data_IF_823286846236
#
_entry.id   IF_823286846236
#
_cell.length_a   1.000
_cell.length_b   1.000
_cell.length_c   1.000
_cell.angle_alpha   90.00
_cell.angle_beta   90.00
_cell.angle_gamma   90.00
#
_symmetry.space_group_name_H-M   'P 1'
#
loop_
_entity.id
_entity.type
_entity.pdbx_description
1 polymer ?
#
# COMPACT_ATOMS: atom_id res chain seq x y z
N UNK A 1 97.57 -59.35 -18.77
CA UNK A 1 95.75 -59.99 -19.34
C UNK A 1 95.64 -59.33 -20.35
N UNK A 2 95.28 -58.53 -20.10
CA UNK A 2 94.33 -57.79 -21.70
C UNK A 2 95.88 -57.42 -22.05
N UNK A 3 96.63 -56.32 -21.41
CA UNK A 3 97.76 -56.00 -21.93
C UNK A 3 98.62 -56.94 -23.17
N UNK A 4 98.75 -58.10 -22.65
CA UNK A 4 99.99 -58.63 -23.19
C UNK A 4 99.79 -59.28 -24.72
N UNK A 5 97.85 -59.54 -24.49
CA UNK A 5 97.46 -60.06 -26.34
C UNK A 5 97.49 -58.78 -27.41
N UNK A 6 97.42 -57.61 -26.05
CA UNK A 6 97.82 -56.20 -27.48
C UNK A 6 99.10 -56.22 -27.98
N UNK A 7 100.40 -56.62 -26.98
CA UNK A 7 101.37 -55.98 -27.24
C UNK A 7 101.90 -57.64 -28.26
N UNK A 8 101.73 -59.04 -28.02
CA UNK A 8 102.35 -59.55 -28.96
C UNK A 8 101.33 -59.93 -30.61
N UNK A 9 100.21 -58.86 -30.80
CA UNK A 9 99.89 -58.60 -31.96
C UNK A 9 100.54 -57.19 -32.75
N UNK A 10 101.20 -56.20 -31.70
CA UNK A 10 101.80 -55.46 -32.47
C UNK A 10 102.94 -55.59 -32.85
N UNK A 11 103.47 -56.47 -31.79
CA UNK A 11 105.26 -57.04 -32.10
C UNK A 11 104.59 -58.22 -33.78
N UNK A 12 103.99 -58.86 -33.83
CA UNK A 12 103.85 -59.32 -35.37
C UNK A 12 103.59 -58.22 -36.34
N UNK A 13 103.28 -57.49 -36.21
CA UNK A 13 102.54 -56.12 -37.15
C UNK A 13 104.20 -55.43 -37.36
N UNK A 14 104.83 -55.19 -36.33
CA UNK A 14 106.03 -54.58 -36.55
C UNK A 14 107.15 -55.46 -37.13
N UNK A 15 107.20 -56.64 -37.21
CA UNK A 15 107.66 -57.99 -37.56
C UNK A 15 107.50 -57.98 -39.20
N UNK A 16 106.25 -58.19 -39.42
CA UNK A 16 105.97 -58.38 -41.03
C UNK A 16 106.35 -57.27 -41.83
N UNK A 17 106.26 -55.85 -40.86
CA UNK A 17 106.51 -54.75 -41.60
C UNK A 17 108.27 -54.48 -41.98
N UNK A 18 109.16 -55.32 -41.34
CA UNK A 18 110.34 -55.21 -41.12
C UNK A 18 110.69 -56.88 -42.72
N UNK A 19 109.59 -57.61 -42.22
CA UNK A 19 109.89 -58.41 -43.27
C UNK A 19 109.93 -58.15 -45.14
N UNK A 20 109.23 -57.19 -45.15
CA UNK A 20 108.63 -56.33 -46.77
C UNK A 20 110.70 -55.62 -46.38
N UNK A 21 111.09 -54.72 -46.04
CA UNK A 21 112.30 -54.20 -45.81
C UNK A 21 113.47 -54.71 -45.60
N UNK A 22 113.83 -55.89 -45.19
CA UNK A 22 114.31 -56.30 -44.72
C UNK A 22 114.71 -58.11 -45.87
N UNK A 23 115.21 -58.32 -47.02
CA UNK A 23 115.26 -59.17 -47.61
C UNK A 23 116.23 -60.63 -47.52
N UNK A 24 117.29 -60.07 -47.39
CA UNK A 24 118.45 -60.73 -46.26
C UNK A 24 118.01 -61.63 -45.28
N UNK A 25 117.98 -62.82 -45.06
CA UNK A 25 117.22 -63.76 -44.01
C UNK A 25 118.21 -63.23 -42.80
N UNK A 26 119.54 -63.06 -42.61
CA UNK A 26 120.15 -62.80 -41.60
C UNK A 26 119.92 -61.18 -40.90
N UNK A 27 119.84 -60.53 -41.70
CA UNK A 27 119.74 -58.95 -41.10
C UNK A 27 118.17 -58.85 -40.28
N UNK A 28 117.23 -59.62 -41.35
CA UNK A 28 115.82 -59.67 -40.36
C UNK A 28 115.92 -60.80 -39.31
N UNK A 29 116.98 -61.22 -38.84
CA UNK A 29 117.05 -61.89 -37.88
C UNK A 29 117.61 -60.81 -36.43
N UNK A 30 118.28 -59.77 -36.84
CA UNK A 30 119.12 -59.06 -36.35
C UNK A 30 117.97 -57.76 -35.99
N UNK A 31 117.52 -57.29 -36.66
CA UNK A 31 115.95 -56.19 -36.56
C UNK A 31 115.25 -56.70 -35.79
N UNK A 32 114.29 -57.95 -36.13
CA UNK A 32 113.97 -58.75 -34.97
C UNK A 32 114.46 -58.66 -33.80
N UNK A 33 115.97 -59.40 -33.61
CA UNK A 33 116.83 -58.74 -31.88
C UNK A 33 116.17 -57.72 -31.47
N UNK A 34 116.33 -56.74 -32.01
CA UNK A 34 116.84 -54.91 -31.49
C UNK A 34 114.86 -54.67 -31.52
N UNK A 35 114.42 -55.27 -31.86
CA UNK A 35 112.95 -54.84 -31.90
C UNK A 35 112.59 -55.58 -30.47
N UNK A 36 112.25 -57.00 -30.37
CA UNK A 36 112.03 -57.23 -28.95
C UNK A 36 112.78 -56.76 -28.08
N UNK A 37 114.19 -57.11 -28.14
CA UNK A 37 114.93 -56.16 -26.88
C UNK A 37 114.61 -54.83 -26.36
N UNK A 38 114.63 -53.73 -27.60
CA UNK A 38 114.52 -52.15 -26.99
C UNK A 38 113.26 -51.91 -27.09
N UNK A 39 112.13 -52.47 -27.71
CA UNK A 39 110.66 -51.43 -28.44
C UNK A 39 110.08 -52.48 -26.95
N UNK A 40 109.88 -53.95 -27.14
CA UNK A 40 109.12 -54.86 -26.48
C UNK A 40 109.72 -54.83 -24.77
N UNK A 41 111.08 -54.81 -24.63
CA UNK A 41 111.58 -55.70 -23.16
C UNK A 41 112.17 -57.08 -22.76
N UNK A 42 111.70 -57.83 -24.47
CA UNK A 42 111.75 -58.97 -24.39
C UNK A 42 112.69 -59.92 -24.85
N UNK A 43 113.87 -60.71 -23.96
CA UNK A 43 114.66 -61.43 -24.32
C UNK A 43 114.83 -62.28 -25.32
N UNK A 44 115.60 -61.98 -27.03
CA UNK A 44 115.22 -62.96 -27.79
C UNK A 44 116.22 -63.64 -27.63
N UNK A 45 115.76 -64.88 -27.76
CA UNK A 45 115.83 -66.50 -27.80
C UNK A 45 115.88 -67.13 -29.42
N UNK A 46 116.57 -68.03 -29.51
CA UNK A 46 116.78 -68.34 -31.11
C UNK A 46 115.48 -69.68 -31.61
N UNK A 47 114.52 -70.05 -30.11
CA UNK A 47 113.19 -70.20 -30.34
C UNK A 47 112.44 -69.70 -30.68
N UNK A 48 112.22 -68.51 -30.63
CA UNK A 48 111.26 -67.08 -30.59
C UNK A 48 111.64 -66.45 -31.54
N UNK A 49 112.94 -66.28 -31.73
CA UNK A 49 113.32 -66.00 -33.16
C UNK A 49 112.88 -66.62 -33.87
N UNK A 50 112.58 -67.87 -34.45
CA UNK A 50 112.87 -68.99 -35.65
C UNK A 50 111.32 -68.90 -35.43
N UNK A 51 110.18 -69.24 -34.61
CA UNK A 51 108.87 -68.94 -34.59
C UNK A 51 108.07 -68.03 -35.48
N UNK A 52 109.02 -66.77 -35.18
CA UNK A 52 108.26 -65.29 -35.65
C UNK A 52 108.83 -65.22 -37.17
N UNK A 53 110.25 -65.55 -37.96
CA UNK A 53 110.69 -64.93 -38.47
C UNK A 53 110.52 -66.26 -39.77
N UNK A 54 110.53 -67.48 -39.26
CA UNK A 54 110.19 -68.56 -40.11
C UNK A 54 110.89 -68.88 -41.73
N UNK A 55 112.25 -68.28 -41.39
CA UNK A 55 112.79 -68.40 -42.64
C UNK A 55 114.19 -68.72 -42.26
N UNK A 56 114.88 -69.31 -43.51
CA UNK A 56 116.80 -69.98 -43.23
C UNK A 56 116.89 -71.44 -42.53
N UNK A 57 117.87 -71.63 -41.97
CA UNK A 57 118.13 -73.09 -41.59
C UNK A 57 117.88 -72.83 -40.20
N UNK A 58 117.92 -74.09 -39.88
CA UNK A 58 118.56 -74.03 -38.05
C UNK A 58 119.35 -73.67 -37.03
N UNK A 59 120.32 -72.98 -37.70
CA UNK A 59 121.46 -72.66 -36.86
C UNK A 59 121.42 -70.90 -37.55
N UNK A 60 120.77 -70.60 -38.35
CA UNK A 60 120.86 -69.17 -38.36
C UNK A 60 120.59 -68.16 -37.30
N UNK A 61 119.04 -68.53 -36.77
CA UNK A 61 118.65 -67.45 -35.63
C UNK A 61 119.74 -67.54 -34.16
N UNK A 62 120.53 -68.31 -33.88
CA UNK A 62 121.20 -68.44 -33.03
C UNK A 62 122.65 -67.93 -32.96
N UNK A 63 122.88 -68.13 -34.34
CA UNK A 63 124.04 -67.45 -35.14
C UNK A 63 124.06 -65.72 -35.10
N UNK A 64 122.91 -65.32 -35.64
CA UNK A 64 122.37 -63.71 -35.19
C UNK A 64 122.45 -63.06 -34.20
N UNK A 65 121.64 -64.15 -33.00
CA UNK A 65 121.42 -63.77 -31.60
C UNK A 65 122.86 -63.68 -30.77
N UNK A 66 124.09 -64.24 -31.36
CA UNK A 66 125.16 -64.14 -31.19
C UNK A 66 125.93 -63.25 -31.32
N UNK A 67 125.87 -62.69 -32.71
CA UNK A 67 125.99 -61.54 -33.34
C UNK A 67 125.36 -59.86 -32.84
N UNK A 68 124.16 -60.28 -32.56
CA UNK A 68 123.19 -58.83 -31.40
C UNK A 68 123.87 -58.79 -30.68
N UNK A 69 124.41 -59.98 -29.56
CA UNK A 69 124.37 -59.66 -28.21
C UNK A 69 126.02 -59.17 -28.42
N UNK A 70 126.69 -59.21 -28.84
CA UNK A 70 128.60 -59.05 -29.39
C UNK A 70 128.04 -57.42 -30.19
N UNK A 71 127.32 -57.12 -30.87
CA UNK A 71 126.89 -56.03 -31.65
C UNK A 71 126.83 -54.52 -30.50
N UNK A 72 125.81 -55.38 -29.44
CA UNK A 72 125.05 -55.15 -28.07
C UNK A 72 125.89 -54.27 -27.30
N UNK A 73 127.17 -55.17 -26.92
CA UNK A 73 127.91 -55.20 -25.59
C UNK A 73 128.77 -54.15 -26.21
N UNK A 74 129.42 -54.14 -27.68
CA UNK A 74 130.43 -52.93 -27.89
C UNK A 74 130.08 -51.84 -28.58
N UNK A 75 128.25 -51.65 -27.94
CA UNK A 75 127.49 -50.45 -28.45
C UNK A 75 127.37 -49.79 -27.40
N UNK A 76 127.03 -51.04 -26.31
CA UNK A 76 127.11 -50.25 -24.69
C UNK A 76 128.13 -49.75 -23.34
N UNK A 77 129.43 -50.18 -24.91
CA UNK A 77 130.69 -49.82 -23.63
C UNK A 77 130.81 -48.70 -24.00
N UNK A 78 130.24 -47.81 -23.10
CA UNK A 78 130.26 -46.25 -23.07
C UNK A 78 132.07 -45.82 -22.55
N UNK A 79 133.26 -46.41 -23.19
CA UNK A 79 134.89 -46.21 -23.15
C UNK A 79 134.73 -44.60 -23.52
N UNK A 80 135.27 -44.18 -23.06
CA UNK A 80 136.06 -42.34 -23.73
C UNK A 80 137.34 -43.00 -24.14
N UNK A 81 137.16 -44.14 -25.73
CA UNK A 81 138.33 -43.91 -26.44
C UNK A 81 139.12 -42.85 -27.08
N UNK A 82 140.39 -42.39 -25.70
CA UNK A 82 141.31 -41.65 -26.46
C UNK A 82 142.51 -42.48 -26.03
N UNK A 83 143.60 -42.41 -27.37
CA UNK A 83 144.29 -43.62 -27.40
C UNK A 83 145.48 -43.81 -25.97
N UNK A 84 145.75 -42.41 -25.46
CA UNK A 84 146.87 -42.49 -24.58
C UNK A 84 146.20 -42.37 -22.82
N UNK A 85 144.94 -42.57 -22.74
CA UNK A 85 144.57 -42.36 -21.64
C UNK A 85 144.30 -43.35 -20.68
N UNK A 86 144.95 -43.76 -19.79
CA UNK A 86 145.29 -44.84 -18.17
C UNK A 86 143.95 -45.41 -18.49
N UNK A 87 143.52 -47.20 -18.48
CA UNK A 87 142.27 -47.42 -18.17
C UNK A 87 141.41 -47.27 -16.71
N UNK A 88 142.21 -47.05 -15.89
CA UNK A 88 142.45 -46.52 -14.16
C UNK A 88 141.47 -45.28 -14.17
N UNK A 89 141.44 -43.93 -15.15
CA UNK A 89 141.11 -42.71 -15.59
C UNK A 89 140.52 -43.11 -16.20
N UNK A 90 140.09 -43.74 -17.05
CA UNK A 90 138.56 -44.33 -17.74
C UNK A 90 137.81 -44.86 -17.02
N UNK A 91 137.86 -45.60 -16.18
CA UNK A 91 136.64 -46.17 -15.53
C UNK A 91 135.91 -45.48 -14.40
N UNK A 92 137.11 -44.00 -14.05
CA UNK A 92 136.40 -43.39 -12.86
C UNK A 92 135.50 -42.33 -13.43
N UNK A 93 136.24 -42.14 -14.97
CA UNK A 93 135.64 -41.22 -15.34
C UNK A 93 134.18 -41.39 -15.75
N UNK A 94 134.38 -42.71 -16.34
CA UNK A 94 132.92 -43.41 -16.69
C UNK A 94 131.72 -43.56 -15.48
N UNK A 95 132.43 -43.96 -14.15
CA UNK A 95 131.72 -44.08 -13.33
C UNK A 95 131.24 -42.85 -12.26
N UNK A 96 132.04 -41.73 -12.94
CA UNK A 96 131.48 -40.34 -12.11
C UNK A 96 130.36 -39.60 -12.99
N UNK A 97 130.16 -39.88 -14.55
CA UNK A 97 129.51 -39.67 -15.47
C UNK A 97 128.12 -40.78 -15.43
N UNK A 98 128.45 -42.06 -14.61
CA UNK A 98 127.06 -42.51 -14.25
C UNK A 98 126.37 -42.68 -12.83
N UNK A 99 127.56 -42.05 -11.54
CA UNK A 99 126.84 -41.09 -10.56
C UNK A 99 125.84 -40.28 -11.33
N UNK A 100 126.72 -38.56 -11.30
CA UNK A 100 126.57 -37.44 -11.97
C UNK A 100 124.80 -37.81 -12.99
N UNK A 101 124.94 -38.52 -14.28
CA UNK A 101 123.67 -39.30 -14.31
C UNK A 101 122.69 -39.74 -13.80
N UNK A 102 122.78 -40.25 -12.87
CA UNK A 102 121.60 -41.05 -11.65
C UNK A 102 121.24 -40.28 -10.87
N UNK A 103 122.17 -39.28 -10.02
CA UNK A 103 121.73 -37.91 -9.77
C UNK A 103 121.06 -36.87 -9.87
N UNK A 104 121.68 -36.70 -11.28
CA UNK A 104 120.50 -35.66 -12.26
C UNK A 104 118.97 -36.40 -12.45
N UNK A 105 119.13 -37.75 -12.76
CA UNK A 105 117.83 -38.50 -12.74
C UNK A 105 117.01 -38.52 -11.70
N UNK A 106 117.56 -38.69 -10.28
CA UNK A 106 116.88 -38.53 -8.92
C UNK A 106 116.30 -37.54 -8.78
N UNK A 107 117.30 -36.17 -8.87
CA UNK A 107 116.99 -34.47 -8.60
C UNK A 107 115.79 -34.52 -9.55
N UNK A 108 115.79 -34.81 -11.27
CA UNK A 108 114.80 -34.58 -12.28
C UNK A 108 113.68 -35.29 -11.66
N UNK A 109 113.20 -36.24 -11.29
CA UNK A 109 112.34 -37.18 -10.24
C UNK A 109 111.31 -36.55 -9.53
N UNK A 110 112.70 -36.17 -8.24
CA UNK A 110 111.80 -35.44 -7.23
C UNK A 110 111.02 -34.33 -7.58
N UNK A 111 112.43 -33.18 -8.58
CA UNK A 111 111.68 -32.02 -8.88
C UNK A 111 110.14 -31.79 -9.71
N UNK A 112 109.94 -33.22 -10.24
CA UNK A 112 108.33 -34.32 -10.92
C UNK A 112 107.98 -34.25 -9.96
N UNK A 113 108.18 -34.40 -9.01
CA UNK A 113 107.13 -35.10 -7.66
C UNK A 113 106.98 -34.19 -7.26
N UNK A 114 107.55 -33.12 -6.64
CA UNK A 114 107.21 -31.64 -6.55
C UNK A 114 106.31 -31.04 -6.72
N UNK A 115 106.55 -30.39 -8.24
CA UNK A 115 105.70 -29.82 -9.12
C UNK A 115 104.45 -30.30 -9.41
N UNK A 116 103.85 -31.76 -9.18
CA UNK A 116 103.20 -32.61 -9.67
C UNK A 116 102.29 -32.09 -8.34
N UNK A 117 102.87 -32.34 -6.69
CA UNK A 117 101.80 -32.27 -5.44
C UNK A 117 101.50 -30.80 -5.48
N UNK A 118 102.54 -29.78 -6.02
CA UNK A 118 102.21 -28.21 -6.29
C UNK A 118 100.67 -28.33 -7.27
N UNK A 119 101.17 -28.76 -8.29
CA UNK A 119 99.93 -28.77 -9.48
C UNK A 119 98.69 -29.34 -8.72
N UNK A 120 98.73 -30.35 -7.85
CA UNK A 120 97.15 -31.14 -7.06
C UNK A 120 97.05 -30.17 -6.42
N UNK A 121 97.58 -29.48 -5.08
CA UNK A 121 97.13 -28.77 -4.26
C UNK A 121 96.28 -27.34 -4.88
N UNK A 122 97.40 -26.64 -5.61
CA UNK A 122 96.91 -25.28 -6.46
C UNK A 122 95.34 -26.07 -6.79
N UNK A 123 95.47 -27.08 -7.77
CA UNK A 123 93.91 -27.21 -7.95
C UNK A 123 92.99 -27.94 -7.34
N UNK A 124 93.35 -28.05 -6.35
CA UNK A 124 92.32 -28.74 -5.01
C UNK A 124 92.21 -27.15 -4.49
N UNK A 125 92.93 -26.46 -4.22
CA UNK A 125 92.65 -24.93 -3.51
C UNK A 125 91.36 -24.66 -4.65
N UNK A 126 91.93 -24.29 -5.80
CA UNK A 126 90.66 -23.83 -6.77
C UNK A 126 89.46 -24.40 -7.01
N UNK A 127 89.32 -25.94 -6.62
CA UNK A 127 88.38 -26.34 -6.21
C UNK A 127 87.74 -26.21 -5.51
N UNK A 128 88.23 -26.66 -3.86
CA UNK A 128 86.99 -25.96 -3.09
C UNK A 128 86.78 -24.40 -2.64
N UNK A 129 87.58 -23.54 -3.82
CA UNK A 129 86.68 -21.76 -3.72
C UNK A 129 85.65 -21.94 -4.75
N UNK A 130 85.88 -22.96 -5.65
CA UNK A 130 85.11 -22.49 -6.62
C UNK A 130 83.44 -23.33 -6.33
N UNK A 131 83.34 -24.86 -5.33
CA UNK A 131 82.70 -25.21 -4.59
C UNK A 131 82.18 -24.06 -3.68
N UNK A 132 82.60 -23.76 -2.69
CA UNK A 132 82.45 -22.64 -2.00
C UNK A 132 81.36 -21.36 -2.70
N UNK A 133 82.50 -20.82 -3.49
CA UNK A 133 81.66 -20.16 -4.78
C UNK A 133 80.06 -20.10 -5.47
N UNK A 134 80.08 -21.60 -5.36
CA UNK A 134 78.88 -22.48 -5.83
C UNK A 134 77.74 -22.45 -4.83
N UNK A 135 78.27 -22.76 -3.50
CA UNK A 135 77.50 -23.17 -2.17
C UNK A 135 76.72 -21.41 -1.88
N UNK A 136 77.64 -20.37 -1.71
CA UNK A 136 77.04 -19.04 -1.61
C UNK A 136 76.34 -18.46 -2.68
N UNK A 137 76.60 -18.86 -3.45
CA UNK A 137 75.57 -18.38 -4.91
C UNK A 137 74.15 -19.01 -5.10
N UNK A 138 74.23 -20.49 -4.68
CA UNK A 138 72.95 -21.33 -4.39
C UNK A 138 71.90 -20.67 -2.97
N UNK A 139 73.20 -20.31 -1.61
CA UNK A 139 72.16 -19.68 -0.96
C UNK A 139 71.41 -18.22 -1.30
N UNK A 140 72.25 -17.75 -1.55
CA UNK A 140 72.11 -16.32 -2.10
C UNK A 140 70.74 -16.17 -3.57
N UNK A 141 70.80 -17.27 -4.01
CA UNK A 141 69.57 -17.42 -5.16
C UNK A 141 67.94 -18.08 -4.13
N UNK A 142 68.57 -19.11 -3.09
CA UNK A 142 67.34 -19.50 -2.21
C UNK A 142 66.76 -18.26 -1.21
N UNK A 143 67.67 -17.11 -0.77
CA UNK A 143 66.82 -16.21 -0.71
C UNK A 143 66.74 -15.26 -0.82
N UNK A 144 66.76 -15.05 -2.70
CA UNK A 144 66.10 -14.08 -3.48
C UNK A 144 64.79 -14.90 -3.65
N UNK A 145 65.03 -15.71 -3.92
CA UNK A 145 63.45 -16.69 -4.36
C UNK A 145 62.33 -16.30 -2.96
N UNK A 146 63.13 -16.39 -1.77
CA UNK A 146 62.41 -16.54 -0.48
C UNK A 146 61.35 -14.88 -0.52
N UNK A 147 62.51 -14.15 -0.73
CA UNK A 147 61.80 -12.22 -0.66
C UNK A 147 61.54 -12.12 -2.04
N UNK A 148 61.51 -12.48 -3.31
CA UNK A 148 60.42 -12.35 -4.12
C UNK A 148 58.82 -13.26 -3.76
N UNK A 149 59.09 -14.45 -3.26
CA UNK A 149 57.44 -14.93 -2.68
C UNK A 149 57.26 -14.12 -1.36
N UNK A 150 58.09 -13.35 -1.11
CA UNK A 150 57.20 -12.35 0.16
C UNK A 150 56.90 -11.21 -0.15
N UNK A 151 57.45 -10.74 -1.07
CA UNK A 151 57.07 -9.33 -1.95
C UNK A 151 55.81 -9.78 -3.07
N UNK A 152 55.41 -10.57 -3.45
CA UNK A 152 54.63 -11.15 -4.31
C UNK A 152 53.18 -11.57 -3.32
N UNK A 153 53.34 -11.88 -2.07
CA UNK A 153 52.47 -12.30 -1.64
C UNK A 153 51.79 -10.88 -0.25
N UNK A 154 52.98 -9.90 -0.04
CA UNK A 154 52.48 -8.88 0.29
C UNK A 154 51.95 -7.65 -0.74
N UNK A 155 52.41 -7.80 -2.17
CA UNK A 155 51.53 -6.92 -3.34
C UNK A 155 50.14 -7.87 -3.63
N UNK A 156 49.97 -8.76 -3.44
CA UNK A 156 48.65 -9.87 -3.54
C UNK A 156 47.71 -8.98 -2.53
N UNK A 157 48.34 -9.17 -1.03
CA UNK A 157 47.55 -8.70 -0.23
C UNK A 157 46.89 -7.28 -0.29
N UNK A 158 48.16 -6.32 -0.61
CA UNK A 158 48.17 -5.06 -0.62
C UNK A 158 47.22 -4.80 -2.00
N UNK A 159 47.03 -5.59 -2.68
CA UNK A 159 46.05 -5.29 -3.90
C UNK A 159 44.49 -5.75 -3.46
N UNK A 160 44.47 -6.80 -2.64
CA UNK A 160 42.86 -7.15 -2.42
C UNK A 160 42.45 -5.93 -1.37
N UNK A 161 43.64 -5.64 -0.50
CA UNK A 161 43.53 -4.51 0.40
C UNK A 161 42.54 -2.92 -0.31
N UNK A 162 43.31 -2.65 -1.55
CA UNK A 162 42.67 -1.99 -2.43
C UNK A 162 41.51 -2.31 -2.82
N UNK A 163 41.05 -3.10 -3.47
CA UNK A 163 39.85 -3.88 -3.89
C UNK A 163 38.69 -3.07 -2.45
N UNK A 164 39.29 -3.96 -1.77
CA UNK A 164 37.93 -3.88 -1.03
C UNK A 164 37.71 -2.27 0.10
N UNK A 165 38.83 -1.67 -0.17
CA UNK A 165 38.82 0.03 0.34
C UNK A 165 38.19 0.54 -0.81
N UNK A 166 38.23 0.22 -2.34
CA UNK A 166 37.48 0.48 -3.49
C UNK A 166 36.12 0.81 -3.10
N UNK A 167 35.27 -0.47 -2.91
CA UNK A 167 34.33 -1.30 -2.28
C UNK A 167 33.66 -0.25 -1.43
N UNK A 168 34.50 -0.54 -0.08
CA UNK A 168 33.78 0.88 1.09
C UNK A 168 33.64 2.04 0.29
N UNK A 169 34.35 2.32 -0.08
CA UNK A 169 34.56 3.90 -0.55
C UNK A 169 33.10 4.32 -1.33
N UNK A 170 33.17 3.14 -2.38
CA UNK A 170 31.30 3.41 -3.38
C UNK A 170 30.21 2.50 -2.65
N UNK A 171 30.32 1.84 -1.74
CA UNK A 171 29.10 1.67 -0.96
C UNK A 171 28.89 3.23 0.13
N UNK A 172 29.96 3.35 0.89
CA UNK A 172 29.62 4.68 0.98
C UNK A 172 29.43 6.07 0.60
N UNK A 173 29.60 6.19 -0.23
CA UNK A 173 28.93 7.15 -0.92
C UNK A 173 27.48 6.69 -1.88
N UNK A 174 26.98 5.36 -1.81
CA UNK A 174 25.74 5.30 -2.00
C UNK A 174 25.36 5.68 -0.97
N UNK A 175 25.76 5.37 0.20
CA UNK A 175 24.92 5.03 1.37
C UNK A 175 24.87 6.89 1.51
N UNK A 176 25.72 7.76 1.16
CA UNK A 176 25.20 9.25 1.60
C UNK A 176 24.68 9.91 0.55
N UNK A 177 24.05 9.50 -0.49
CA UNK A 177 23.38 9.83 -1.48
C UNK A 177 21.83 9.13 -1.04
N UNK A 178 21.90 7.99 -0.77
CA UNK A 178 20.54 7.63 -0.75
C UNK A 178 19.74 8.27 0.85
N UNK A 179 21.32 8.91 2.14
CA UNK A 179 20.83 9.62 3.09
C UNK A 179 20.30 11.28 2.93
N UNK A 180 21.24 11.56 2.00
CA UNK A 180 20.59 12.56 1.46
C UNK A 180 19.24 12.55 0.63
N UNK A 181 18.81 11.31 -0.23
CA UNK A 181 17.90 11.43 -0.39
C UNK A 181 16.43 11.60 0.24
N UNK A 182 17.00 10.44 1.70
CA UNK A 182 15.58 10.06 2.60
C UNK A 182 15.15 11.62 3.46
N UNK A 183 16.53 11.94 3.89
CA UNK A 183 16.71 13.57 4.21
C UNK A 183 15.70 14.59 3.24
N UNK A 184 15.75 14.26 2.41
CA UNK A 184 15.36 15.47 1.65
C UNK A 184 13.31 15.51 1.45
N UNK A 185 13.27 14.14 1.03
CA UNK A 185 11.94 13.26 1.04
C UNK A 185 11.19 13.60 2.64
N UNK A 186 11.59 13.48 3.62
CA UNK A 186 11.62 13.37 4.76
C UNK A 186 11.11 15.19 5.09
N UNK A 187 11.97 16.39 4.58
CA UNK A 187 11.39 17.58 4.33
C UNK A 187 10.21 17.59 3.13
N UNK A 188 10.11 17.69 2.24
CA UNK A 188 8.97 16.95 1.22
C UNK A 188 7.88 16.59 2.16
N UNK A 189 7.60 15.47 2.92
CA UNK A 189 7.18 15.13 3.24
C UNK A 189 6.38 16.07 4.54
N UNK A 190 7.20 16.57 5.42
CA UNK A 190 7.00 17.43 6.76
C UNK A 190 6.26 19.13 5.90
N UNK A 191 6.93 19.28 4.59
CA UNK A 191 6.05 20.44 4.02
C UNK A 191 4.20 20.05 3.39
N UNK A 192 4.05 19.26 2.85
CA UNK A 192 2.93 18.56 2.58
C UNK A 192 1.95 18.25 3.84
N UNK A 193 2.71 17.79 4.91
CA UNK A 193 2.05 17.90 6.27
C UNK A 193 1.51 19.25 6.90
N UNK A 194 2.09 19.98 7.12
CA UNK A 194 1.98 21.63 6.98
C UNK A 194 1.09 21.85 5.92
N UNK A 195 0.75 22.02 5.05
CA UNK A 195 0.22 22.21 4.27
C UNK A 195 -1.39 21.63 4.09
N UNK A 196 -1.52 20.62 4.02
CA UNK A 196 -2.84 20.00 4.24
C UNK A 196 -4.07 20.12 5.65
N UNK A 197 -2.51 20.27 6.85
CA UNK A 197 -3.03 21.10 7.95
C UNK A 197 -3.93 22.56 7.87
N UNK A 198 -2.68 22.81 7.33
CA UNK A 198 -3.36 24.65 7.10
C UNK A 198 -4.85 24.47 6.38
N UNK A 199 -4.74 23.63 5.18
CA UNK A 199 -5.80 23.37 4.14
C UNK A 199 -7.27 23.07 5.48
N UNK A 200 -7.14 21.66 5.85
CA UNK A 200 -8.00 21.09 7.20
C UNK A 200 -8.35 21.99 7.85
N UNK A 201 -7.27 23.07 8.27
CA UNK A 201 -7.70 23.96 9.53
C UNK A 201 -9.12 25.10 8.75
N UNK A 202 -8.59 25.47 7.62
CA UNK A 202 -9.13 26.56 6.56
C UNK A 202 -10.69 25.95 6.34
N UNK A 203 -10.61 24.34 5.94
CA UNK A 203 -11.99 23.83 5.63
C UNK A 203 -12.60 23.79 6.63
N UNK A 204 -12.13 23.37 7.84
CA UNK A 204 -12.89 23.11 9.84
C UNK A 204 -13.73 24.68 10.09
N UNK A 205 -13.01 25.99 10.15
CA UNK A 205 -13.24 27.17 9.85
C UNK A 205 -14.45 27.68 9.34
N UNK A 206 -14.75 27.32 7.88
CA UNK A 206 -15.50 27.52 6.61
C UNK A 206 -16.68 26.69 6.95
N UNK A 207 -16.74 25.19 7.65
CA UNK A 207 -17.62 24.41 8.07
C UNK A 207 -18.50 25.36 9.32
N UNK A 208 -17.93 25.62 9.86
CA UNK A 208 -17.91 26.27 11.83
C UNK A 208 -18.36 27.63 10.89
N UNK A 209 -18.23 28.16 9.99
CA UNK A 209 -19.06 29.58 9.64
C UNK A 209 -20.34 29.65 8.89
N UNK A 210 -20.42 27.88 8.28
CA UNK A 210 -21.72 27.64 7.30
C UNK A 210 -22.51 27.01 8.45
N UNK A 211 -22.17 26.39 9.67
CA UNK A 211 -23.23 25.94 10.31
C UNK A 211 -23.57 27.00 11.80
N UNK A 212 -22.88 27.88 11.83
CA UNK A 212 -23.69 29.43 12.64
C UNK A 212 -24.18 29.72 11.82
N UNK A 213 -23.87 29.96 10.24
CA UNK A 213 -24.68 30.66 9.35
C UNK A 213 -26.27 29.90 9.39
N UNK A 214 -26.24 29.13 9.03
CA UNK A 214 -27.32 27.89 9.25
C UNK A 214 -28.06 28.15 10.12
N UNK A 215 -27.77 28.15 12.19
CA UNK A 215 -28.62 27.82 12.89
C UNK A 215 -28.66 29.54 13.17
N UNK A 216 -28.27 30.41 12.84
CA UNK A 216 -28.60 31.52 12.79
C UNK A 216 -30.30 32.17 12.03
N UNK A 217 -29.74 31.08 10.88
CA UNK A 217 -31.09 31.21 9.58
C UNK A 217 -32.30 30.08 10.84
N UNK A 218 -31.89 29.25 11.25
CA UNK A 218 -32.94 28.63 12.10
C UNK A 218 -33.92 29.21 12.62
N UNK A 219 -32.88 29.66 14.02
CA UNK A 219 -33.14 31.01 14.62
C UNK A 219 -33.80 32.04 14.19
N UNK A 220 -33.89 32.62 13.49
CA UNK A 220 -34.10 33.78 12.96
C UNK A 220 -35.95 33.07 11.86
N UNK A 221 -36.22 31.36 11.48
CA UNK A 221 -36.95 31.43 10.89
C UNK A 221 -38.20 31.13 12.47
N UNK A 222 -37.29 29.91 13.58
CA UNK A 222 -38.02 29.73 14.42
C UNK A 222 -38.81 31.07 15.34
N UNK A 223 -38.57 32.03 15.41
CA UNK A 223 -38.96 33.47 16.01
C UNK A 223 -39.79 33.78 15.15
N UNK A 224 -40.14 33.86 13.67
CA UNK A 224 -40.77 33.67 12.82
C UNK A 224 -41.89 33.42 13.12
N UNK A 225 -41.57 31.57 13.14
CA UNK A 225 -42.85 31.19 12.85
C UNK A 225 -43.87 31.03 14.80
N UNK A 226 -43.10 31.53 15.82
CA UNK A 226 -43.64 31.83 17.19
C UNK A 226 -43.99 32.59 17.27
N UNK A 227 -44.01 34.07 16.30
CA UNK A 227 -44.76 35.40 16.04
C UNK A 227 -45.95 35.19 15.47
N UNK A 228 -46.25 34.35 14.12
CA UNK A 228 -47.07 33.90 13.61
C UNK A 228 -47.98 33.26 14.30
N UNK A 229 -47.69 32.01 15.02
CA UNK A 229 -48.46 31.03 16.13
C UNK A 229 -49.20 32.40 17.14
N UNK A 230 -48.11 33.38 17.85
CA UNK A 230 -49.32 34.05 18.57
C UNK A 230 -50.18 35.05 18.04
N UNK A 231 -49.70 35.43 16.87
CA UNK A 231 -50.57 36.25 16.27
C UNK A 231 -52.07 35.08 15.76
N UNK A 232 -51.81 34.37 15.59
CA UNK A 232 -52.91 33.10 15.28
C UNK A 232 -53.78 32.96 16.60
N UNK A 233 -53.14 32.70 17.37
CA UNK A 233 -53.65 32.19 18.85
C UNK A 233 -54.94 33.73 18.98
N UNK A 234 -54.35 34.80 19.02
CA UNK A 234 -55.02 36.20 19.49
C UNK A 234 -56.02 36.49 18.15
N UNK A 235 -55.76 35.73 16.68
CA UNK A 235 -56.92 35.66 15.71
C UNK A 235 -58.19 34.86 16.45
N UNK A 236 -57.36 33.62 16.86
CA UNK A 236 -58.76 32.68 17.61
C UNK A 236 -59.33 33.32 18.88
N UNK A 237 -58.58 33.71 19.76
CA UNK A 237 -58.90 34.55 20.79
C UNK A 237 -60.04 35.67 20.40
N UNK A 238 -59.91 36.29 19.38
CA UNK A 238 -60.78 37.27 18.85
C UNK A 238 -62.38 36.51 18.64
N UNK A 239 -61.76 35.83 17.39
CA UNK A 239 -62.63 35.03 16.74
C UNK A 239 -63.77 34.43 17.55
N UNK A 240 -63.77 33.44 18.76
CA UNK A 240 -64.17 33.43 19.74
C UNK A 240 -64.94 33.96 20.90
N UNK A 241 -64.67 35.30 20.95
CA UNK A 241 -65.34 36.06 21.56
C UNK A 241 -66.40 37.05 20.84
N UNK A 242 -66.10 37.00 19.51
CA UNK A 242 -67.55 37.27 18.22
C UNK A 242 -68.01 35.99 18.36
N UNK A 243 -67.96 35.06 18.37
CA UNK A 243 -68.51 33.63 18.15
C UNK A 243 -69.14 33.50 20.08
N UNK A 244 -68.64 33.58 20.83
CA UNK A 244 -69.55 34.29 21.76
C UNK A 244 -70.54 35.20 21.99
N UNK A 245 -70.57 36.46 21.60
CA UNK A 245 -71.16 37.80 21.54
C UNK A 245 -72.49 37.28 20.48
N UNK A 246 -72.00 36.41 19.59
CA UNK A 246 -73.02 36.43 18.38
C UNK A 246 -73.61 35.06 19.06
N UNK A 247 -73.45 34.48 19.79
CA UNK A 247 -74.71 33.25 20.45
C UNK A 247 -74.97 34.26 21.58
N UNK A 248 -74.54 34.89 22.37
CA UNK A 248 -75.52 35.77 23.29
C UNK A 248 -76.78 36.74 22.85
N UNK A 249 -76.24 37.73 21.76
CA UNK A 249 -77.34 38.16 21.21
C UNK A 249 -78.49 37.39 20.35
N UNK A 250 -77.82 36.35 19.80
CA UNK A 250 -79.03 34.82 19.10
C UNK A 250 -80.09 34.78 20.05
N UNK A 251 -79.63 34.44 21.35
CA UNK A 251 -79.96 33.69 22.51
C UNK A 251 -81.21 34.89 23.11
N UNK A 252 -80.53 35.93 22.76
CA UNK A 252 -81.22 37.38 23.59
C UNK A 252 -82.59 37.62 22.84
N UNK A 253 -82.22 38.08 21.51
CA UNK A 253 -83.17 37.96 20.02
C UNK A 253 -84.58 36.69 20.37
N UNK A 254 -83.74 35.24 20.38
CA UNK A 254 -84.61 34.34 20.76
C UNK A 254 -85.41 34.44 21.73
N UNK A 255 -84.81 34.87 22.72
CA UNK A 255 -85.68 35.48 23.96
C UNK A 255 -86.89 36.48 23.75
N UNK A 256 -86.47 37.62 23.38
CA UNK A 256 -87.19 38.52 23.28
C UNK A 256 -88.45 38.42 22.04
N UNK A 257 -87.54 37.59 20.98
CA UNK A 257 -89.07 36.57 19.88
C UNK A 257 -89.53 36.38 20.33
N UNK A 258 -89.44 35.57 21.27
CA UNK A 258 -90.43 34.41 22.48
C UNK A 258 -91.47 34.72 23.16
N UNK A 259 -90.86 36.31 23.62
CA UNK A 259 -91.46 37.42 24.68
C UNK A 259 -92.73 37.46 23.73
N UNK A 260 -92.39 38.29 22.27
CA UNK A 260 -93.34 38.62 21.76
C UNK A 260 -94.49 37.57 20.85
N UNK A 261 -93.55 36.81 20.76
CA UNK A 261 -94.70 35.76 20.28
C UNK A 261 -95.94 35.10 21.42
N UNK A 262 -95.25 34.96 22.76
CA UNK A 262 -96.32 35.21 24.15
C UNK A 262 -96.78 36.51 23.89
N UNK A 263 -97.02 37.56 24.14
CA UNK A 263 -97.34 38.43 23.84
C UNK A 263 -98.82 38.49 22.93
N UNK A 264 -98.33 38.18 21.47
CA UNK A 264 -99.19 38.57 20.42
C UNK A 264 -100.03 36.89 20.49
N UNK A 265 -99.76 35.97 21.35
CA UNK A 265 -100.90 34.69 21.63
C UNK A 265 -101.68 35.22 22.56
N UNK A 266 -101.47 36.35 23.82
CA UNK A 266 -102.01 36.84 24.62
C UNK A 266 -102.95 37.90 23.80
N UNK A 267 -102.84 38.83 23.55
CA UNK A 267 -103.62 39.47 22.32
C UNK A 267 -104.02 38.93 21.49
N UNK A 268 -104.16 37.47 21.27
CA UNK A 268 -105.07 36.77 20.29
C UNK A 268 -106.06 35.86 20.57
N UNK A 269 -105.32 35.67 22.03
CA UNK A 269 -106.41 35.05 22.97
C UNK A 269 -107.73 36.05 23.68
N UNK A 270 -106.73 37.16 23.69
CA UNK A 270 -107.72 37.96 24.17
C UNK A 270 -108.90 38.97 23.37
N UNK A 271 -108.29 38.87 21.89
CA UNK A 271 -109.23 38.99 20.62
C UNK A 271 -110.19 38.22 20.83
N UNK A 272 -109.77 36.35 20.80
CA UNK A 272 -110.88 35.60 20.69
C UNK A 272 -112.27 35.86 21.80
N UNK A 273 -111.62 35.80 23.11
CA UNK A 273 -112.60 35.92 23.91
C UNK A 273 -113.45 36.95 23.72
N UNK A 274 -113.05 38.53 23.41
CA UNK A 274 -113.62 39.36 23.09
C UNK A 274 -114.79 38.74 22.11
N UNK A 275 -114.40 38.52 20.93
CA UNK A 275 -114.86 38.34 19.93
C UNK A 275 -115.91 37.16 20.23
N UNK A 276 -116.12 35.81 20.81
CA UNK A 276 -116.69 35.36 21.73
C UNK A 276 -117.79 35.95 22.84
N UNK A 277 -117.18 36.94 23.40
CA UNK A 277 -117.99 38.08 24.19
C UNK A 277 -119.03 38.24 23.33
N UNK A 278 -118.66 39.11 22.37
CA UNK A 278 -119.40 39.58 21.24
C UNK A 278 -120.26 38.88 20.34
N UNK A 279 -119.92 37.29 20.15
CA UNK A 279 -120.69 36.72 19.34
C UNK A 279 -121.85 35.97 20.49
N UNK A 280 -121.85 36.10 21.41
CA UNK A 280 -122.50 35.49 22.54
C UNK A 280 -123.39 36.91 22.90
N UNK A 281 -123.16 38.10 22.97
CA UNK A 281 -123.71 39.21 23.59
C UNK A 281 -124.97 39.20 21.91
N UNK A 282 -124.49 38.97 20.63
CA UNK A 282 -124.95 39.07 19.50
C UNK A 282 -126.70 38.23 19.48
N UNK A 283 -125.84 36.53 20.29
CA UNK A 283 -127.17 35.66 20.12
C UNK A 283 -127.78 35.83 21.31
N UNK A 284 -127.53 36.91 22.74
CA UNK A 284 -128.37 37.42 23.70
C UNK A 284 -129.12 38.60 23.26
N UNK A 285 -128.51 39.22 22.15
CA UNK A 285 -129.69 40.47 21.38
C UNK A 285 -130.35 39.78 20.20
N UNK A 286 -130.08 39.01 19.47
CA UNK A 286 -130.98 37.99 18.89
C UNK A 286 -132.00 37.42 19.31
N UNK A 287 -131.81 36.44 20.22
CA UNK A 287 -132.72 35.76 21.44
C UNK A 287 -133.55 36.47 21.66
N UNK A 288 -133.43 37.99 22.48
CA UNK A 288 -134.02 39.38 23.11
C UNK A 288 -135.01 39.53 22.00
N UNK A 289 -134.75 40.04 20.09
CA UNK A 289 -135.15 40.52 19.22
C UNK A 289 -136.38 39.89 19.00
N UNK A 290 -135.86 38.05 19.04
CA UNK A 290 -136.76 36.94 19.10
C UNK A 290 -137.86 36.83 20.04
N UNK A 291 -137.75 37.22 21.34
CA UNK A 291 -138.16 37.31 22.63
C UNK A 291 -139.56 38.54 21.83
N UNK A 292 -139.05 39.89 21.88
CA UNK A 292 -139.88 41.20 21.51
C UNK A 292 -140.75 41.00 20.00
N UNK A 293 -140.15 40.11 19.35
CA UNK A 293 -140.77 39.80 17.91
C UNK A 293 -142.13 38.84 18.30
N UNK A 294 -141.98 37.89 19.30
CA UNK A 294 -142.87 37.04 19.68
C UNK A 294 -144.05 38.07 20.59
N UNK A 295 -143.25 38.74 21.65
CA UNK A 295 -144.42 39.45 21.96
C UNK A 295 -145.10 40.70 20.78
N UNK A 296 -144.51 41.13 20.23
CA UNK A 296 -145.29 42.33 19.28
C UNK A 296 -146.51 41.25 18.42
N UNK A 297 -145.84 40.06 18.09
CA UNK A 297 -146.89 39.05 17.51
C UNK A 297 -147.89 38.94 18.47
N UNK A 298 -147.86 38.93 19.50
CA UNK A 298 -148.64 38.08 20.93
C UNK A 298 -149.52 39.92 20.46
N UNK A 299 -148.99 40.81 20.82
CA UNK A 299 -149.71 42.14 21.12
C UNK A 299 -150.44 42.53 19.67
N UNK A 300 -150.16 42.26 18.76
CA UNK A 300 -151.02 42.29 17.52
C UNK A 300 -152.19 41.10 17.28
N UNK A 301 -151.94 39.96 17.84
CA UNK A 301 -153.20 39.01 18.03
C UNK A 301 -154.04 39.74 19.42
N UNK A 302 -153.87 40.01 20.50
CA UNK A 302 -154.58 40.35 21.30
C UNK A 302 -155.35 41.78 20.74
N UNK A 303 -154.35 42.79 20.04
CA UNK A 303 -155.15 43.80 19.03
C UNK A 303 -156.00 43.44 18.14
N UNK A 304 -156.54 42.26 17.59
CA UNK A 304 -157.25 41.71 16.55
C UNK A 304 -158.34 40.92 17.38
N UNK A 305 -158.27 40.39 18.21
CA UNK A 305 -159.30 39.88 19.38
C UNK A 305 -160.32 41.47 20.27
N UNK A 306 -159.18 42.47 20.61
CA UNK A 306 -159.88 43.85 21.01
C UNK A 306 -160.89 44.29 19.73
N UNK A 307 -160.26 44.64 18.17
CA UNK A 307 -161.02 44.96 17.45
C UNK A 307 -162.09 44.39 17.23
N UNK A 308 -161.93 42.83 17.16
CA UNK A 308 -162.98 42.39 16.83
C UNK A 308 -164.00 42.36 17.85
N UNK A 309 -163.86 42.43 18.94
CA UNK A 309 -164.89 43.15 20.24
C UNK A 309 -165.87 44.55 19.84
N UNK A 310 -164.57 45.27 19.56
CA UNK A 310 -164.77 46.66 19.14
C UNK A 310 -165.92 46.71 17.90
N UNK A 311 -165.90 45.87 17.43
CA UNK A 311 -167.26 45.78 16.39
C UNK A 311 -168.06 44.94 16.71
N UNK A 312 -167.96 43.75 17.85
CA UNK A 312 -169.53 43.44 18.06
C UNK A 312 -170.06 44.40 19.14
N UNK A 313 -169.76 45.54 20.10
CA UNK A 313 -170.16 46.29 20.94
C UNK A 313 -170.58 47.69 19.54
N UNK A 314 -169.92 48.27 18.66
CA UNK A 314 -170.79 49.24 17.51
C UNK A 314 -171.83 48.69 17.27
N UNK A 315 -172.12 47.38 16.73
CA UNK A 315 -173.53 46.83 16.30
C UNK A 315 -174.81 46.78 17.16
N UNK A 316 -174.10 46.45 18.83
CA UNK A 316 -175.38 46.88 19.83
C UNK A 316 -175.80 48.00 20.02
N UNK A 317 -175.01 48.89 20.06
CA UNK A 317 -175.16 50.29 20.44
C UNK A 317 -175.69 50.98 19.01
N UNK A 318 -175.69 50.62 17.86
CA UNK A 318 -176.55 50.55 16.83
C UNK A 318 -177.78 50.55 16.74
N UNK A 319 -178.38 49.11 17.32
CA UNK A 319 -179.76 48.42 17.47
C UNK A 319 -180.60 49.03 19.12
N UNK A 320 -179.59 49.49 19.97
CA UNK A 320 -180.16 50.45 20.76
C UNK A 320 -180.87 51.60 20.41
N UNK A 321 -180.22 52.36 19.72
CA UNK A 321 -180.45 53.57 18.84
C UNK A 321 -181.66 53.48 18.48
N UNK A 322 -181.72 52.63 17.16
CA UNK A 322 -183.15 52.48 16.84
C UNK A 322 -184.35 51.84 17.70
N UNK A 323 -184.11 51.67 18.80
CA UNK A 323 -185.43 51.22 19.25
C UNK A 323 -185.41 52.45 20.82
N UNK A 324 -184.74 53.21 20.65
CA UNK A 324 -185.15 54.72 21.61
C UNK A 324 -185.65 55.60 20.78
N UNK A 325 -185.32 55.95 19.56
CA UNK A 325 -186.24 56.75 18.38
C UNK A 325 -188.01 56.23 18.05
N UNK A 326 -188.12 54.79 17.94
CA UNK A 326 -189.25 54.18 17.76
C UNK A 326 -190.06 55.01 19.15
N UNK A 327 -189.92 55.09 20.56
CA UNK A 327 -190.27 55.30 21.40
C UNK A 327 -191.11 57.13 21.79
N UNK A 328 -189.95 57.85 21.24
CA UNK A 328 -190.37 58.92 21.66
C UNK A 328 -191.77 59.56 20.38
N UNK A 329 -191.65 58.74 19.51
CA UNK A 329 -192.77 59.19 18.72
C UNK A 329 -194.49 59.35 18.92
N UNK A 330 -194.33 58.40 20.21
CA UNK A 330 -195.85 58.05 20.53
C UNK A 330 -196.52 58.73 21.82
N UNK A 331 -195.75 59.04 22.54
CA UNK A 331 -196.43 59.90 23.66
C UNK A 331 -196.59 61.50 23.90
N UNK A 332 -196.88 62.37 22.97
CA UNK A 332 -196.95 64.01 23.07
C UNK A 332 -198.23 63.55 22.33
N UNK A 333 -199.20 62.63 21.66
CA UNK A 333 -200.36 62.92 21.10
C UNK A 333 -201.65 62.31 22.38
N UNK A 334 -201.12 62.31 23.53
CA UNK A 334 -202.39 62.20 24.59
C UNK A 334 -202.44 62.66 25.52
N UNK A 335 -202.82 64.12 26.05
CA UNK A 335 -203.55 64.19 27.63
C UNK A 335 -203.92 64.94 27.49
N UNK A 336 -204.84 66.01 27.31
CA UNK A 336 -205.10 67.83 28.08
C UNK A 336 -206.96 67.00 28.02
N UNK A 337 -207.22 66.67 29.11
CA UNK A 337 -208.72 66.61 29.95
C UNK A 337 -208.77 65.23 30.89
N UNK A 338 -209.45 65.57 32.09
CA UNK A 338 -210.07 66.63 32.70
C UNK A 338 -209.50 66.86 34.16
N UNK A 339 -210.13 68.02 35.15
CA UNK A 339 -211.36 68.20 35.48
C UNK A 339 -210.38 69.62 36.65
N UNK A 340 -211.37 70.89 36.62
CA UNK A 340 -211.19 72.45 36.99
C UNK A 340 -211.59 72.47 38.64
N UNK A 341 -211.17 72.92 39.41
CA UNK A 341 -211.20 73.90 40.32
C UNK A 341 -212.17 73.91 41.38
N UNK A 342 -211.98 73.94 42.50
CA UNK A 342 -212.34 74.64 44.04
C UNK A 342 -211.36 75.50 44.13
N UNK A 343 -211.12 76.77 43.64
CA UNK A 343 -212.11 78.20 44.30
C UNK A 343 -212.13 78.65 45.39
N UNK A 344 -211.28 80.20 46.24
CA UNK A 344 -210.71 80.85 47.20
C UNK A 344 -211.57 81.55 47.75
N UNK A 345 -211.70 81.50 49.09
CA UNK A 345 -211.54 82.22 50.34
C UNK A 345 -210.44 81.94 51.08
N UNK A 346 -209.82 83.03 51.57
CA UNK A 346 -208.53 82.81 52.42
C UNK A 346 -207.42 83.43 51.38
N UNK A 347 -206.97 84.67 51.37
CA UNK A 347 -206.55 86.22 52.07
C UNK A 347 -205.80 85.32 53.27
N UNK A 348 -205.01 86.06 54.07
CA UNK A 348 -204.17 87.34 53.40
C UNK A 348 -203.69 86.68 52.23
N UNK A 349 -202.78 88.33 51.06
CA UNK A 349 -203.27 89.56 51.16
C UNK A 349 -202.95 89.51 49.73
N UNK A 350 -203.85 90.71 49.09
CA UNK A 350 -203.97 91.82 49.67
C UNK A 350 -203.48 92.48 50.52
N UNK A 351 -202.55 93.17 50.62
CA UNK A 351 -202.02 94.45 51.62
C UNK A 351 -203.22 94.95 52.39
N UNK A 352 -204.20 95.99 51.55
CA UNK A 352 -203.82 96.30 50.20
C UNK A 352 -203.32 95.95 49.00
#
# INVERSE_FOLDING_TARGET
>A
MTSDLSADAALLQDIDALRERFTQTQELYREVCALLFFRYGVTPTANRLYQLVRKGSMSAPTEALRKFWEDLRDKSRTRVEHPDLPEHLKNQAGELIATLWTDAQTAAQDSLISFRAESQETVRQAKAIADAAITDRNTQELALQRVNGQLEAVTHQLNMLREDLAAEKQANSSLLVRFQEAKNDTVVVLSQLEAARREFTAELDKLRATSQLAEERSRSTEKRMLVEVDRERTALSKLQKETESLKTTLTDAAFEHKQELNTLQELLGDARQRNGHLEGSLQAATASLDSANREIKHIQDQLNAAVSQVGLYREQAQDVRRQWEARLGRVKKSQVAKTIKTKVIGRRLVKD
#
